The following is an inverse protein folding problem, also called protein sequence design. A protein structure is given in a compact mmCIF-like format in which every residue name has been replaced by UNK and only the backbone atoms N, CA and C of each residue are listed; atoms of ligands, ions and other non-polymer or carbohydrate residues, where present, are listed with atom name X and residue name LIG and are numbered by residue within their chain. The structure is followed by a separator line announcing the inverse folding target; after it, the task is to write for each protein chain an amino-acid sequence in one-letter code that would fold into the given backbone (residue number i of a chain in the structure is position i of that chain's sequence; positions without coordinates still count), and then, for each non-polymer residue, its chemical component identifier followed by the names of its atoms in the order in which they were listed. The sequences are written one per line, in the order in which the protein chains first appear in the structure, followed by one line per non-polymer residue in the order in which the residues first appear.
data_IF_421197622385
#
_entry.id   IF_421197622385
#
_cell.length_a   1.000
_cell.length_b   1.000
_cell.length_c   1.000
_cell.angle_alpha   90.00
_cell.angle_beta   90.00
_cell.angle_gamma   90.00
#
_symmetry.space_group_name_H-M   'P 1'
#
loop_
_entity.id
_entity.type
_entity.pdbx_description
1 polymer ?
#
# COMPACT_ATOMS: atom_id res chain seq x y z
N UNK A 1 14.77 -17.22 15.64
CA UNK A 1 14.48 -15.84 16.51
C UNK A 1 14.59 -15.10 15.25
N UNK A 2 14.22 -14.19 14.66
CA UNK A 2 14.33 -13.17 13.82
C UNK A 2 14.76 -12.18 14.61
N UNK A 3 16.15 -11.66 14.44
CA UNK A 3 16.96 -10.52 14.90
C UNK A 3 15.75 -9.36 14.54
N UNK A 4 15.84 -8.01 15.90
CA UNK A 4 15.04 -6.76 15.84
C UNK A 4 15.21 -6.26 14.37
N UNK A 5 16.37 -6.63 13.59
CA UNK A 5 16.88 -4.96 12.41
C UNK A 5 15.86 -5.99 10.97
N UNK A 6 15.46 -7.03 11.00
CA UNK A 6 14.85 -8.23 9.62
C UNK A 6 13.83 -7.45 8.84
N UNK A 7 13.03 -6.95 10.11
CA UNK A 7 11.76 -6.43 9.22
C UNK A 7 12.26 -4.76 8.48
N UNK A 8 12.92 -4.27 9.28
CA UNK A 8 13.42 -3.19 8.55
C UNK A 8 14.07 -3.17 7.59
N UNK A 9 14.92 -4.29 7.43
CA UNK A 9 15.22 -3.98 5.91
C UNK A 9 14.72 -4.64 4.80
N UNK A 10 13.52 -5.52 4.92
CA UNK A 10 12.16 -5.54 4.43
C UNK A 10 11.32 -4.04 3.94
N UNK A 11 11.28 -3.61 5.16
CA UNK A 11 10.56 -2.00 5.01
C UNK A 11 11.24 -1.42 3.73
N UNK A 12 12.37 -1.32 3.90
CA UNK A 12 13.53 -0.75 2.91
C UNK A 12 13.37 -0.93 1.53
N UNK A 13 13.39 -2.48 1.73
CA UNK A 13 13.15 -2.81 0.00
C UNK A 13 11.62 -2.81 -0.32
N UNK A 14 10.50 -2.73 0.43
CA UNK A 14 9.35 -2.16 0.32
C UNK A 14 9.44 -1.10 -0.60
N UNK A 15 9.82 0.14 0.09
CA UNK A 15 9.73 1.50 -0.18
C UNK A 15 10.48 1.41 -1.65
N UNK A 16 11.61 0.98 -1.88
CA UNK A 16 12.15 0.80 -3.02
C UNK A 16 11.02 0.18 -4.15
N UNK A 17 10.17 -0.49 -3.83
CA UNK A 17 9.42 -1.39 -4.77
C UNK A 17 8.34 -0.35 -5.04
N UNK A 18 8.09 0.10 -3.91
CA UNK A 18 6.60 0.92 -4.40
C UNK A 18 6.79 1.91 -5.08
N UNK A 19 8.34 2.79 -5.06
CA UNK A 19 8.51 3.86 -5.68
C UNK A 19 8.94 3.37 -7.20
N UNK A 20 9.79 2.25 -7.38
CA UNK A 20 9.24 2.03 -8.47
C UNK A 20 8.32 1.74 -9.53
N UNK A 21 7.17 0.56 -8.87
CA UNK A 21 5.94 0.90 -8.84
C UNK A 21 5.19 2.10 -9.38
N UNK A 22 5.15 3.27 -8.19
CA UNK A 22 4.76 4.96 -8.88
C UNK A 22 5.08 5.23 -10.17
N UNK A 23 6.53 4.74 -10.33
CA UNK A 23 7.30 5.39 -11.96
C UNK A 23 6.72 4.48 -13.00
N UNK A 24 6.61 3.11 -13.20
CA UNK A 24 6.16 2.15 -13.92
C UNK A 24 4.40 2.25 -14.26
N UNK A 25 3.76 2.62 -13.06
CA UNK A 25 2.20 2.77 -13.36
C UNK A 25 2.19 4.23 -13.93
N UNK A 26 2.83 5.14 -13.33
CA UNK A 26 2.65 6.85 -14.48
C UNK A 26 3.13 6.65 -15.87
N UNK A 27 4.03 5.52 -15.99
CA UNK A 27 4.64 5.70 -17.51
C UNK A 27 3.56 4.08 -18.26
N UNK A 28 2.80 3.57 -17.61
CA UNK A 28 2.16 2.50 -17.98
C UNK A 28 0.71 3.25 -18.16
N UNK A 29 0.37 3.81 -17.18
CA UNK A 29 -1.37 4.37 -17.79
C UNK A 29 -1.09 5.18 -18.82
N UNK A 30 -0.21 6.06 -19.27
CA UNK A 30 -0.62 6.96 -20.62
C UNK A 30 -0.78 6.42 -21.75
N UNK A 31 -1.57 7.13 -22.24
CA UNK A 31 -2.51 6.42 -23.16
C UNK A 31 -3.30 5.43 -23.45
N UNK A 32 -3.81 4.90 -21.74
CA UNK A 32 -4.05 3.72 -21.21
C UNK A 32 -5.52 4.27 -20.47
N UNK A 33 -6.95 3.71 -20.38
CA UNK A 33 -7.20 3.70 -18.94
C UNK A 33 -6.78 3.20 -17.84
N UNK A 34 -6.81 3.96 -16.92
CA UNK A 34 -6.51 3.65 -15.33
C UNK A 34 -7.33 2.45 -15.04
N UNK A 35 -8.05 2.19 -15.11
CA UNK A 35 -9.17 1.33 -15.20
C UNK A 35 -8.59 -0.31 -15.34
N UNK A 36 -8.28 0.08 -16.80
CA UNK A 36 -7.90 -1.38 -17.32
C UNK A 36 -6.72 -1.35 -17.07
N UNK A 37 -5.63 -0.49 -16.57
CA UNK A 37 -3.93 -0.54 -16.42
C UNK A 37 -4.17 -1.14 -15.22
N UNK A 38 -4.91 -1.18 -13.99
CA UNK A 38 -4.88 -1.47 -12.46
C UNK A 38 -5.44 -3.29 -12.67
N UNK A 39 -6.19 -3.04 -13.51
CA UNK A 39 -6.73 -4.88 -13.93
C UNK A 39 -5.73 -5.92 -14.76
N UNK A 40 -5.35 -5.10 -15.76
CA UNK A 40 -3.82 -6.06 -16.45
C UNK A 40 -2.45 -6.00 -15.07
N UNK A 41 -2.59 -5.11 -14.08
CA UNK A 41 -1.45 -5.37 -12.93
C UNK A 41 -1.75 -6.32 -12.46
N UNK A 42 -3.18 -6.45 -11.95
CA UNK A 42 -3.64 -7.21 -10.70
C UNK A 42 -3.57 -8.41 -11.57
N UNK A 43 -4.06 -8.96 -12.77
CA UNK A 43 -3.83 -10.03 -13.03
C UNK A 43 -1.98 -10.57 -13.05
N UNK A 44 -1.07 -9.97 -13.61
CA UNK A 44 0.19 -9.87 -13.35
C UNK A 44 0.53 -10.59 -12.02
N UNK A 45 -0.04 -9.41 -11.05
CA UNK A 45 0.17 -10.28 -9.40
C UNK A 45 -0.67 -11.49 -8.71
N UNK A 46 -1.28 -11.63 -9.52
CA UNK A 46 -2.26 -13.15 -8.93
C UNK A 46 -1.28 -13.97 -9.87
N UNK A 47 -0.72 -13.92 -11.31
CA UNK A 47 0.02 -14.97 -11.39
C UNK A 47 1.27 -15.31 -11.10
N UNK A 48 2.22 -14.25 -10.69
CA UNK A 48 3.65 -14.28 -10.04
C UNK A 48 3.02 -14.82 -8.69
N UNK A 49 2.04 -14.29 -7.73
CA UNK A 49 1.49 -14.46 -6.31
C UNK A 49 1.25 -16.38 -6.60
N UNK A 50 0.34 -16.48 -7.37
CA UNK A 50 -0.07 -18.11 -7.78
C UNK A 50 1.66 -19.05 -7.68
N UNK A 51 2.03 -18.49 -8.53
CA UNK A 51 3.43 -19.43 -8.90
C UNK A 51 4.22 -18.92 -7.85
N UNK A 52 4.41 -18.31 -6.71
CA UNK A 52 5.22 -18.36 -5.41
C UNK A 52 4.24 -19.54 -4.61
N UNK A 53 2.80 -19.05 -4.28
CA UNK A 53 2.78 -20.00 -3.40
C UNK A 53 2.34 -21.40 -3.80
N UNK A 54 2.88 -21.92 -5.20
CA UNK A 54 2.63 -22.82 -5.29
C UNK A 54 3.97 -23.90 -5.03
N UNK A 55 5.44 -22.55 -5.66
CA UNK A 55 7.02 -23.19 -4.91
C UNK A 55 6.84 -23.15 -3.82
N UNK A 56 6.33 -22.38 -2.82
CA UNK A 56 6.66 -22.42 -1.66
C UNK A 56 5.83 -23.91 -1.29
N UNK A 57 5.21 -24.30 -1.58
CA UNK A 57 4.48 -25.82 -0.80
C UNK A 57 3.22 -25.05 0.20
N UNK A 58 2.95 -23.46 0.11
CA UNK A 58 2.35 -22.95 0.74
C UNK A 58 0.41 -22.82 0.39
N UNK A 59 -0.12 -24.04 -0.50
CA UNK A 59 -1.16 -23.22 -0.98
C UNK A 59 -1.83 -24.39 -0.08
N UNK A 60 -2.67 -23.44 0.88
CA UNK A 60 -3.83 -24.18 1.49
C UNK A 60 -5.12 -24.24 0.82
N UNK A 61 -5.90 -25.45 1.12
CA UNK A 61 -7.62 -25.05 0.90
C UNK A 61 -8.23 -24.08 1.10
N UNK A 62 -8.78 -22.88 0.49
CA UNK A 62 -9.31 -22.00 1.10
C UNK A 62 -10.72 -22.32 1.45
N UNK A 63 -11.53 -22.85 1.63
CA UNK A 63 -12.00 -23.57 2.10
C UNK A 63 -12.09 -24.17 3.98
N UNK A 64 -11.06 -24.21 4.47
CA UNK A 64 -10.34 -24.28 5.80
C UNK A 64 -10.27 -23.66 6.52
N UNK A 65 -10.26 -21.74 5.25
CA UNK A 65 -10.20 -20.49 6.27
C UNK A 65 -11.01 -20.38 7.01
N UNK A 66 -10.88 -20.09 8.40
CA UNK A 66 -12.41 -19.15 8.89
C UNK A 66 -13.02 -17.98 8.57
N UNK A 67 -14.69 -18.26 8.52
CA UNK A 67 -15.57 -17.41 7.96
C UNK A 67 -14.77 -15.57 8.39
N UNK A 68 -14.74 -15.68 9.35
CA UNK A 68 -13.74 -14.07 9.75
C UNK A 68 -12.58 -13.95 9.38
N UNK A 69 -11.43 -14.88 8.67
CA UNK A 69 -10.46 -14.71 8.32
C UNK A 69 -11.00 -14.30 6.20
N UNK A 70 -11.97 -14.90 5.88
CA UNK A 70 -13.01 -14.67 5.07
C UNK A 70 -13.45 -12.91 4.54
N UNK A 71 -13.74 -12.75 5.93
CA UNK A 71 -14.63 -11.85 5.74
C UNK A 71 -13.15 -10.53 6.09
N UNK A 72 -12.31 -10.59 7.05
CA UNK A 72 -10.97 -9.36 7.12
C UNK A 72 -10.53 -9.71 5.84
N UNK A 73 -10.55 -10.60 4.88
CA UNK A 73 -9.37 -10.21 3.42
C UNK A 73 -10.23 -9.88 2.49
N UNK A 74 -11.84 -10.16 2.64
CA UNK A 74 -12.66 -9.45 1.75
C UNK A 74 -12.55 -8.06 1.71
N UNK A 75 -12.53 -7.27 2.82
CA UNK A 75 -12.89 -6.16 3.44
C UNK A 75 -11.74 -5.36 2.93
N UNK A 76 -10.55 -6.08 3.47
CA UNK A 76 -8.96 -5.78 3.01
C UNK A 76 -8.69 -5.42 1.34
N UNK A 77 -9.40 -6.46 0.69
CA UNK A 77 -8.85 -6.59 -0.79
C UNK A 77 -10.20 -5.47 -1.63
N UNK A 78 -11.09 -5.33 -0.63
CA UNK A 78 -11.81 -3.89 -1.60
C UNK A 78 -11.58 -3.17 -1.10
N UNK A 79 -11.14 -2.63 0.21
CA UNK A 79 -9.93 -1.62 0.26
C UNK A 79 -9.06 -0.99 -0.35
N UNK A 80 -8.33 -1.93 -0.67
CA UNK A 80 -7.14 -2.08 -1.43
C UNK A 80 -7.28 -2.15 -3.27
N UNK A 81 -8.18 -2.18 -3.52
CA UNK A 81 -8.71 -2.37 -5.22
C UNK A 81 -9.36 -0.86 -4.81
N UNK A 82 -10.02 -0.14 -3.63
CA UNK A 82 -10.65 1.21 -3.96
C UNK A 82 -9.66 2.40 -3.78
N UNK A 83 -8.33 1.85 -3.01
CA UNK A 83 -7.05 2.86 -2.72
C UNK A 83 -6.53 2.46 -4.51
N UNK A 84 -6.04 1.53 -4.73
CA UNK A 84 -5.49 1.61 -6.17
C UNK A 84 -6.31 2.43 -7.47
N UNK A 85 -7.71 2.10 -7.57
CA UNK A 85 -8.58 3.15 -8.14
C UNK A 85 -8.51 4.52 -8.28
N UNK A 86 -8.29 4.74 -6.68
CA UNK A 86 -7.98 6.41 -6.33
C UNK A 86 -6.43 7.06 -6.97
N UNK A 87 -5.55 6.35 -6.47
CA UNK A 87 -4.26 6.40 -6.66
C UNK A 87 -3.84 6.08 -7.93
N UNK A 88 -4.18 5.70 -9.02
CA UNK A 88 -3.68 5.76 -10.15
C UNK A 88 -4.56 6.03 -10.69
N UNK A 89 -6.00 7.64 -9.98
CA UNK A 89 -6.69 7.91 -11.54
C UNK A 89 -5.88 9.34 -11.12
N UNK A 90 -5.48 9.69 -9.64
CA UNK A 90 -4.35 10.54 -9.01
C UNK A 90 -3.88 10.64 -9.77
N UNK A 91 -2.65 9.61 -10.17
CA UNK A 91 -1.28 9.39 -10.60
C UNK A 91 -1.58 10.19 -12.26
N UNK A 92 -2.89 9.82 -12.89
CA UNK A 92 -3.31 9.74 -14.32
C UNK A 92 -3.49 11.53 -14.79
N UNK A 93 -3.92 12.07 -13.69
CA UNK A 93 -4.23 13.94 -13.08
C UNK A 93 -2.95 14.69 -13.32
N UNK A 94 -2.22 13.87 -12.31
CA UNK A 94 -1.16 14.66 -11.29
C UNK A 94 0.28 14.72 -11.30
N UNK A 95 0.92 14.63 -10.82
CA UNK A 95 2.56 14.72 -10.74
C UNK A 95 2.92 13.18 -9.84
N UNK A 96 3.54 12.53 -10.50
CA UNK A 96 4.33 11.33 -8.93
C UNK A 96 4.94 12.07 -7.96
N UNK A 97 5.64 13.06 -8.00
CA UNK A 97 5.97 13.64 -6.71
C UNK A 97 5.24 14.27 -6.02
N UNK A 98 3.93 14.45 -6.98
CA UNK A 98 2.73 15.50 -5.96
C UNK A 98 2.24 14.13 -4.90
N UNK A 99 1.64 13.11 -5.76
CA UNK A 99 0.52 12.01 -5.21
C UNK A 99 1.29 11.07 -4.74
N UNK A 100 2.36 10.53 -4.96
CA UNK A 100 3.28 9.71 -3.57
C UNK A 100 3.68 10.17 -2.67
N UNK A 101 3.81 11.64 -2.00
CA UNK A 101 3.52 11.87 -0.58
C UNK A 101 2.14 11.83 -0.14
N UNK A 102 1.38 12.52 -1.07
CA UNK A 102 0.23 12.28 -0.61
C UNK A 102 -0.46 11.11 -0.09
N UNK A 103 -0.12 9.94 -1.07
CA UNK A 103 -0.42 8.67 -0.48
C UNK A 103 0.23 8.30 0.72
N UNK A 104 1.25 8.70 1.48
CA UNK A 104 2.01 8.59 2.49
C UNK A 104 1.19 9.37 3.55
N UNK A 105 0.49 10.19 3.62
CA UNK A 105 -0.92 9.84 4.68
C UNK A 105 -1.50 9.25 5.09
N UNK A 106 -1.60 8.02 4.28
CA UNK A 106 -2.07 7.09 4.90
C UNK A 106 -1.14 6.32 6.26
N UNK A 107 0.06 6.68 6.24
CA UNK A 107 0.56 6.52 7.76
C UNK A 107 -0.15 7.35 8.89
N UNK A 108 -0.97 8.46 8.53
CA UNK A 108 -1.10 9.19 9.78
C UNK A 108 -2.50 8.48 9.77
N UNK A 109 -3.37 8.28 9.11
CA UNK A 109 -4.44 7.33 8.73
C UNK A 109 -4.13 6.13 9.50
N UNK A 110 -3.76 5.56 9.25
CA UNK A 110 -3.06 3.95 9.72
C UNK A 110 -2.76 4.31 11.26
N UNK A 111 -1.80 5.10 11.53
CA UNK A 111 -1.67 5.52 13.68
C UNK A 111 -3.45 6.12 14.40
N UNK A 112 -3.72 6.89 13.47
CA UNK A 112 -5.42 6.98 14.16
C UNK A 112 -6.49 5.70 13.84
N UNK A 113 -6.44 4.87 12.89
CA UNK A 113 -6.95 4.11 13.22
C UNK A 113 -6.54 2.69 13.85
N UNK A 114 -5.49 2.88 14.09
CA UNK A 114 -4.33 1.85 14.77
C UNK A 114 -5.06 2.28 16.45
N UNK A 115 -4.78 3.10 16.84
CA UNK A 115 -5.21 4.04 17.97
C UNK A 115 -6.63 3.91 18.65
N UNK A 116 -7.53 4.10 17.41
CA UNK A 116 -9.03 4.22 17.59
C UNK A 116 -9.71 2.76 17.88
N UNK A 117 -9.36 1.65 16.81
CA UNK A 117 -9.56 0.43 16.85
C UNK A 117 -8.74 -0.79 17.31
N UNK A 118 -7.36 -0.96 17.60
CA UNK A 118 -6.72 -1.88 17.70
C UNK A 118 -5.87 -1.40 19.18
N UNK A 119 -6.14 -0.09 19.83
CA UNK A 119 -5.82 0.18 21.29
C UNK A 119 -4.46 0.52 21.18
N UNK A 120 -3.72 0.25 20.17
CA UNK A 120 -2.65 1.00 20.01
C UNK A 120 -2.05 2.35 20.76
N UNK A 121 -1.40 2.47 21.55
CA UNK A 121 -1.31 4.08 22.47
C UNK A 121 0.39 4.19 21.75
N UNK A 122 0.21 5.37 20.33
CA UNK A 122 1.45 6.00 20.31
C UNK A 122 2.23 6.66 21.10
N UNK A 123 3.32 6.44 21.24
CA UNK A 123 3.60 7.20 22.29
C UNK A 123 4.02 8.96 21.72
N UNK A 124 4.05 10.05 22.40
CA UNK A 124 4.30 11.61 22.82
C UNK A 124 5.27 11.82 21.10
N UNK A 125 6.55 10.80 21.25
CA UNK A 125 7.87 10.67 19.85
C UNK A 125 7.13 10.19 18.78
N UNK A 126 6.01 8.94 19.04
CA UNK A 126 5.77 8.45 17.91
C UNK A 126 4.64 9.75 17.36
N UNK A 127 3.66 10.58 17.90
CA UNK A 127 3.10 11.18 17.46
C UNK A 127 3.56 12.75 16.50
N UNK A 128 4.98 12.81 17.36
CA UNK A 128 5.59 14.17 16.71
C UNK A 128 6.31 13.71 15.48
N UNK A 129 6.72 12.18 15.53
CA UNK A 129 7.18 11.62 14.01
C UNK A 129 6.11 11.94 13.24
N UNK A 130 4.96 11.11 13.51
CA UNK A 130 3.93 11.12 12.57
C UNK A 130 3.91 12.93 11.64
N UNK A 131 3.39 13.76 12.73
CA UNK A 131 3.44 15.18 12.81
C UNK A 131 4.40 15.92 12.00
N UNK A 132 5.76 15.06 11.69
CA UNK A 132 6.85 15.69 10.93
C UNK A 132 6.57 14.78 9.35
N UNK A 133 6.03 13.60 9.45
CA UNK A 133 5.77 13.54 7.77
C UNK A 133 4.56 13.74 7.43
N UNK A 134 3.46 13.98 8.18
CA UNK A 134 2.04 15.19 7.92
C UNK A 134 2.82 16.08 7.12
N UNK A 135 3.29 16.85 7.84
CA UNK A 135 3.79 18.66 7.65
C UNK A 135 4.89 18.18 6.29
N UNK A 136 5.53 17.27 6.56
CA UNK A 136 6.49 17.38 5.22
C UNK A 136 6.15 16.97 3.78
N UNK A 137 5.02 15.79 4.21
CA UNK A 137 3.77 16.02 2.43
C UNK A 137 3.51 17.38 2.41
N UNK A 138 2.62 17.71 3.31
CA UNK A 138 1.86 19.15 2.98
C UNK A 138 2.70 20.03 2.25
N UNK A 139 4.20 20.15 2.37
CA UNK A 139 5.20 20.94 2.13
C UNK A 139 5.35 20.57 0.87
N UNK A 140 5.70 19.15 0.30
CA UNK A 140 5.62 18.87 -0.72
C UNK A 140 4.28 18.76 -1.60
N UNK A 141 3.42 18.69 -1.34
CA UNK A 141 2.27 18.57 -2.17
C UNK A 141 1.42 20.51 -2.35
N UNK A 142 1.98 20.82 -1.66
CA UNK A 142 1.47 22.77 -2.10
C UNK A 142 2.93 23.46 -2.22
N UNK A 143 4.14 22.85 -2.72
CA UNK A 143 4.84 23.19 -3.11
C UNK A 143 4.17 23.60 -5.21
N UNK A 144 4.12 24.79 -5.38
CA UNK A 144 3.62 25.46 -6.58
C UNK A 144 4.75 24.39 -8.16
#
# INVERSE_FOLDING_TARGET
MATSTDWFYWAILSAVFAALTAIFAKIGIQGVDSDLATLIRTAIIIVVLSVFVAYTGKWANPFDLSSKTWLFLGLSGLATGASWVCYFRALKIGDASKVAPVDKLSLVLVAVFAFAFLGERPSLRDWSGIAMVAGGVLLLAFRR
#
